data_IF_768971616623
#
_entry.id   IF_768971616623
#
_cell.length_a   1.000
_cell.length_b   1.000
_cell.length_c   1.000
_cell.angle_alpha   90.00
_cell.angle_beta   90.00
_cell.angle_gamma   90.00
#
_symmetry.space_group_name_H-M   'P 1'
#
loop_
_entity.id
_entity.type
_entity.pdbx_description
1 polymer ?
#
# COMPACT_ATOMS: atom_id res chain seq x y z
N UNK A 1 45.90 -35.76 -30.83
CA UNK A 1 44.78 -35.34 -31.83
C UNK A 1 43.74 -34.99 -30.71
N UNK A 2 43.96 -33.73 -30.23
CA UNK A 2 42.72 -32.82 -29.15
C UNK A 2 41.61 -32.55 -30.48
N UNK A 3 40.43 -33.23 -29.82
CA UNK A 3 39.32 -32.98 -30.26
C UNK A 3 38.45 -31.87 -29.47
N UNK A 4 38.61 -30.61 -29.97
CA UNK A 4 37.62 -29.24 -29.17
C UNK A 4 36.63 -29.80 -29.58
N UNK A 5 35.87 -30.31 -28.79
CA UNK A 5 34.42 -30.15 -28.53
C UNK A 5 33.90 -28.64 -27.84
N UNK A 6 33.58 -27.77 -28.72
CA UNK A 6 32.40 -26.65 -28.56
C UNK A 6 31.23 -27.35 -28.12
N UNK A 7 30.75 -26.31 -26.78
CA UNK A 7 29.63 -26.32 -26.20
C UNK A 7 28.57 -25.96 -27.17
N UNK A 8 27.65 -26.43 -27.92
CA UNK A 8 26.54 -25.92 -28.44
C UNK A 8 25.76 -25.87 -27.68
N UNK A 9 25.71 -24.98 -26.89
CA UNK A 9 24.73 -24.14 -26.02
C UNK A 9 23.33 -23.73 -26.90
N UNK A 10 22.73 -24.74 -27.39
CA UNK A 10 21.22 -24.28 -27.70
C UNK A 10 21.16 -23.35 -27.10
N UNK A 11 20.40 -21.79 -27.85
CA UNK A 11 20.56 -20.75 -27.27
C UNK A 11 18.71 -20.78 -27.38
N UNK A 12 18.32 -21.44 -26.07
CA UNK A 12 16.71 -21.47 -26.08
C UNK A 12 16.53 -20.13 -25.89
N UNK A 13 15.69 -19.41 -27.00
CA UNK A 13 14.93 -18.22 -27.44
C UNK A 13 13.98 -17.64 -26.56
N UNK A 14 14.21 -17.30 -24.95
CA UNK A 14 12.66 -17.04 -23.97
C UNK A 14 12.00 -16.51 -24.94
N UNK A 15 10.64 -17.26 -24.62
CA UNK A 15 9.16 -17.09 -25.36
C UNK A 15 8.63 -15.84 -24.35
N UNK A 16 8.24 -14.52 -25.19
CA UNK A 16 7.78 -13.70 -24.46
C UNK A 16 6.62 -13.83 -23.80
N UNK A 17 6.32 -14.28 -22.99
CA UNK A 17 4.63 -14.35 -22.44
C UNK A 17 3.85 -13.07 -22.83
N UNK A 18 2.51 -13.97 -23.58
CA UNK A 18 1.37 -13.04 -23.62
C UNK A 18 0.59 -12.33 -22.74
N UNK A 19 0.83 -11.13 -22.83
CA UNK A 19 -0.23 -10.69 -21.73
C UNK A 19 -2.03 -10.54 -22.13
N UNK A 20 -2.28 -11.26 -20.62
CA UNK A 20 -3.83 -11.06 -20.58
C UNK A 20 -4.28 -10.39 -20.21
N UNK A 21 -5.53 -9.56 -20.48
CA UNK A 21 -6.60 -8.74 -19.54
C UNK A 21 -7.24 -9.72 -19.13
N UNK A 22 -7.76 -9.48 -17.67
CA UNK A 22 -8.82 -9.76 -17.30
C UNK A 22 -9.96 -8.81 -16.55
N UNK A 23 -11.37 -9.35 -16.84
CA UNK A 23 -12.54 -8.31 -16.64
C UNK A 23 -12.76 -8.66 -14.99
N UNK A 24 -12.09 -7.39 -14.34
CA UNK A 24 -12.70 -7.50 -12.98
C UNK A 24 -14.43 -7.70 -12.45
N UNK A 25 -14.68 -8.72 -12.38
CA UNK A 25 -16.55 -8.92 -12.49
C UNK A 25 -17.04 -7.99 -11.39
N UNK A 26 -16.47 -7.50 -9.89
CA UNK A 26 -17.38 -7.15 -8.96
C UNK A 26 -16.31 -6.25 -8.63
N UNK A 27 -16.52 -4.71 -8.31
CA UNK A 27 -15.81 -4.06 -7.23
C UNK A 27 -16.58 -3.89 -6.00
N UNK A 28 -15.77 -4.39 -4.67
CA UNK A 28 -16.31 -4.70 -3.44
C UNK A 28 -16.02 -3.35 -2.50
N UNK A 29 -17.43 -2.74 -2.01
CA UNK A 29 -17.14 -1.87 -1.21
C UNK A 29 -15.98 -2.51 0.33
N UNK A 30 -15.08 -1.59 0.37
CA UNK A 30 -14.59 -2.20 2.32
C UNK A 30 -15.37 -1.68 3.30
N UNK A 31 -15.25 -2.37 4.59
CA UNK A 31 -16.06 -2.11 5.36
C UNK A 31 -15.61 -0.84 6.15
N UNK A 32 -16.73 -0.34 6.81
CA UNK A 32 -15.64 1.17 7.26
C UNK A 32 -15.18 0.80 8.67
N UNK A 33 -15.17 0.08 8.94
CA UNK A 33 -14.58 -0.20 10.16
C UNK A 33 -12.97 -0.09 10.16
N UNK A 34 -12.86 -0.48 8.05
CA UNK A 34 -11.49 -1.07 8.02
C UNK A 34 -11.00 0.81 7.30
N UNK A 35 -11.51 1.57 7.02
CA UNK A 35 -11.62 3.17 6.86
C UNK A 35 -11.53 3.93 8.05
N UNK A 36 -11.68 3.54 9.07
CA UNK A 36 -11.89 4.49 10.12
C UNK A 36 -10.57 5.22 10.85
N UNK A 37 -10.87 6.76 10.98
CA UNK A 37 -9.98 7.95 11.99
C UNK A 37 -8.34 6.30 12.08
N UNK A 38 -7.75 6.95 12.54
CA UNK A 38 -6.43 6.32 13.17
C UNK A 38 -6.62 6.41 14.52
N UNK A 39 -6.02 5.61 15.86
CA UNK A 39 -6.30 5.70 16.76
C UNK A 39 -5.18 6.54 17.18
N UNK A 40 -5.64 7.63 18.21
CA UNK A 40 -5.25 8.78 18.93
C UNK A 40 -3.93 8.06 19.51
N UNK A 41 -2.54 8.55 19.16
CA UNK A 41 -1.05 8.27 19.96
C UNK A 41 -1.35 9.11 21.33
N UNK A 42 -1.20 8.61 22.61
CA UNK A 42 -1.08 9.03 24.20
C UNK A 42 0.24 9.50 24.59
N UNK A 43 0.43 10.72 25.15
CA UNK A 43 1.65 11.09 25.87
C UNK A 43 1.30 9.88 27.10
N UNK A 44 2.92 9.47 26.85
CA UNK A 44 3.03 8.55 28.44
C UNK A 44 2.85 8.76 29.78
N UNK A 45 3.48 10.45 29.86
CA UNK A 45 3.12 11.33 31.05
C UNK A 45 2.66 12.33 31.23
N UNK A 46 2.40 12.71 32.33
CA UNK A 46 1.32 13.94 33.00
C UNK A 46 2.07 15.35 32.24
N UNK A 47 3.29 14.88 32.62
CA UNK A 47 3.65 16.28 32.16
C UNK A 47 3.77 17.30 30.90
N UNK A 48 3.41 18.24 31.02
CA UNK A 48 3.19 19.24 29.90
C UNK A 48 3.97 18.85 28.79
N UNK A 49 5.45 18.60 28.95
CA UNK A 49 6.73 18.28 28.07
C UNK A 49 6.34 17.36 27.50
N UNK A 50 5.65 15.99 28.19
CA UNK A 50 5.45 14.90 27.30
C UNK A 50 4.79 14.88 26.38
N UNK A 51 3.54 15.37 26.45
CA UNK A 51 2.42 16.36 26.22
C UNK A 51 2.85 16.56 24.87
N UNK A 52 3.70 18.02 24.74
CA UNK A 52 4.20 18.47 23.66
C UNK A 52 5.14 17.73 22.92
N UNK A 53 5.96 16.75 23.90
CA UNK A 53 6.55 16.08 22.59
C UNK A 53 6.19 14.97 21.87
N UNK A 54 5.05 14.30 22.41
CA UNK A 54 3.85 13.53 21.69
C UNK A 54 3.01 13.82 21.09
N UNK A 55 2.73 14.85 21.10
CA UNK A 55 1.87 15.82 20.24
C UNK A 55 2.59 16.46 18.79
N UNK A 56 3.44 16.71 18.77
CA UNK A 56 4.52 17.35 18.21
C UNK A 56 5.38 15.77 17.31
N UNK A 57 5.92 14.61 17.78
CA UNK A 57 6.23 13.36 17.44
C UNK A 57 4.66 13.00 16.31
N UNK A 58 3.69 12.64 17.00
CA UNK A 58 2.64 12.52 16.35
C UNK A 58 1.37 12.98 15.72
N UNK A 59 1.28 14.17 15.77
CA UNK A 59 0.09 15.14 15.16
C UNK A 59 0.27 14.19 13.46
N UNK A 60 1.59 14.67 12.75
CA UNK A 60 1.94 14.72 11.33
C UNK A 60 1.55 13.44 10.80
N UNK A 61 1.82 12.39 11.77
CA UNK A 61 1.74 10.89 11.46
C UNK A 61 0.38 10.36 11.40
N UNK A 62 -0.36 11.10 12.64
CA UNK A 62 -1.80 10.90 12.52
C UNK A 62 -2.94 11.75 11.51
N UNK A 63 -2.48 12.61 11.19
CA UNK A 63 -2.82 13.93 10.26
C UNK A 63 -2.64 12.91 8.61
N UNK A 64 -1.39 12.37 8.54
CA UNK A 64 -1.00 11.58 7.42
C UNK A 64 -2.32 10.50 7.23
N UNK A 65 -2.28 9.62 8.47
CA UNK A 65 -3.25 8.07 8.25
C UNK A 65 -4.72 8.58 8.08
N UNK A 66 -5.04 9.89 8.78
CA UNK A 66 -6.04 10.51 8.82
C UNK A 66 -6.64 10.66 7.17
N UNK A 67 -5.87 11.28 6.72
CA UNK A 67 -6.00 12.01 5.24
C UNK A 67 -6.48 10.72 4.20
N UNK A 68 -5.59 9.59 4.42
CA UNK A 68 -5.22 8.44 3.79
C UNK A 68 -6.15 7.79 4.20
N UNK A 69 -6.90 7.63 5.10
CA UNK A 69 -8.24 6.75 5.09
C UNK A 69 -9.14 6.92 4.90
N UNK A 70 -9.55 8.61 4.92
CA UNK A 70 -10.11 9.73 4.28
C UNK A 70 -10.25 8.98 2.88
N UNK A 71 -9.04 9.25 2.33
CA UNK A 71 -8.91 9.24 0.62
C UNK A 71 -9.75 7.66 0.25
N UNK A 72 -8.95 6.37 1.27
CA UNK A 72 -9.90 5.60 0.92
C UNK A 72 -11.23 5.43 0.55
N UNK A 73 -11.76 6.05 1.90
CA UNK A 73 -13.19 5.82 1.55
C UNK A 73 -13.95 6.67 0.45
N UNK A 74 -13.40 8.07 -0.22
CA UNK A 74 -14.15 8.56 -1.19
C UNK A 74 -13.71 7.64 -2.36
N UNK A 75 -12.65 6.73 -2.59
CA UNK A 75 -12.49 6.28 -3.73
C UNK A 75 -13.64 4.87 -4.08
N UNK A 76 -13.82 4.24 -2.42
CA UNK A 76 -14.98 3.46 -2.79
C UNK A 76 -16.04 3.67 -3.65
N UNK A 77 -16.43 1.86 -3.97
CA UNK A 77 -17.49 2.20 -5.66
C UNK A 77 -18.97 2.68 -4.89
N UNK A 78 -19.50 3.16 -5.06
CA UNK A 78 -21.06 4.05 -4.76
C UNK A 78 -20.29 4.87 -3.71
N UNK A 79 -19.34 5.78 -3.31
CA UNK A 79 -19.27 7.09 -2.62
C UNK A 79 -19.65 7.90 -3.61
N UNK A 80 -20.31 9.03 -3.35
CA UNK A 80 -20.75 10.03 -4.13
C UNK A 80 -19.89 10.65 -4.26
N UNK A 81 -19.27 10.84 -5.67
CA UNK A 81 -18.57 12.13 -5.86
C UNK A 81 -18.84 13.67 -5.29
N UNK A 82 -17.89 14.42 -4.57
CA UNK A 82 -18.34 16.04 -5.17
C UNK A 82 -18.89 16.49 -6.02
#
# INVERSE_FOLDING_TARGET
MLVLAGCTEKTVKPTVPTMVRVQVPQYVRLPDALTRPCPAVRAKGRTVEAVVSAYNANVPTQTECDKRMARIRALQPGAEQP
#
